data_IF_294488468639
#
_entry.id   IF_294488468639
#
_cell.length_a   1.000
_cell.length_b   1.000
_cell.length_c   1.000
_cell.angle_alpha   90.00
_cell.angle_beta   90.00
_cell.angle_gamma   90.00
#
_symmetry.space_group_name_H-M   'P 1'
#
loop_
_entity.id
_entity.type
_entity.pdbx_description
1 polymer ?
#
# COMPACT_ATOMS: atom_id res chain seq x y z
N UNK A 1 1.94 2.81 20.31
CA UNK A 1 1.55 1.23 20.36
C UNK A 1 1.71 0.47 21.11
N UNK A 2 2.69 0.94 22.43
CA UNK A 2 2.35 0.19 23.85
C UNK A 2 0.59 0.47 24.44
N UNK A 3 -0.16 1.55 23.92
CA UNK A 3 -1.54 2.05 23.90
C UNK A 3 -2.27 0.89 23.50
N UNK A 4 -2.01 0.47 22.17
CA UNK A 4 -3.15 -0.74 21.80
C UNK A 4 -3.06 -2.15 22.55
N UNK A 5 -1.80 -2.49 23.05
CA UNK A 5 -1.60 -3.74 23.63
C UNK A 5 -2.50 -3.10 24.81
N UNK A 6 -2.15 -1.76 25.77
CA UNK A 6 -3.32 -1.42 26.72
C UNK A 6 -4.53 -1.57 26.57
N UNK A 7 -5.13 -1.25 25.41
CA UNK A 7 -6.17 -1.32 24.93
C UNK A 7 -6.94 -3.04 24.97
N UNK A 8 -6.11 -4.03 24.94
CA UNK A 8 -5.96 -5.40 24.46
C UNK A 8 -7.05 -5.67 22.94
N UNK A 9 -6.50 -4.55 22.41
CA UNK A 9 -6.80 -4.67 20.43
C UNK A 9 -6.05 -5.75 19.94
N UNK A 10 -6.96 -6.86 19.27
CA UNK A 10 -6.44 -8.18 18.26
C UNK A 10 -5.09 -7.95 18.21
N UNK A 11 -4.36 -8.74 18.12
CA UNK A 11 -2.67 -8.82 17.28
C UNK A 11 -3.31 -8.52 15.31
N UNK A 12 -4.18 -9.09 15.17
CA UNK A 12 -4.38 -8.43 13.71
C UNK A 12 -4.72 -7.22 13.53
N UNK A 13 -5.41 -6.39 14.60
CA UNK A 13 -5.49 -4.98 14.54
C UNK A 13 -4.34 -4.27 14.59
N UNK A 14 -3.37 -5.15 15.24
CA UNK A 14 -2.16 -4.29 15.99
C UNK A 14 -1.49 -3.95 14.74
N UNK A 15 -1.45 -5.46 14.22
CA UNK A 15 -0.84 -5.63 12.44
C UNK A 15 -1.08 -5.05 11.56
N UNK A 16 -1.51 -4.93 11.21
CA UNK A 16 -2.82 -3.54 10.21
C UNK A 16 -2.49 -2.41 10.45
N UNK A 17 -2.80 -1.81 11.54
CA UNK A 17 -2.16 -0.48 12.03
C UNK A 17 -0.92 -0.52 11.45
N UNK A 18 0.01 -1.18 11.70
CA UNK A 18 1.92 -1.47 10.73
C UNK A 18 1.93 -1.07 9.77
N UNK A 19 0.90 -2.26 9.23
CA UNK A 19 1.11 -2.10 7.76
C UNK A 19 0.45 -0.88 7.01
N UNK A 20 -0.89 -0.26 7.81
CA UNK A 20 -1.53 0.81 7.13
C UNK A 20 -0.33 1.86 6.95
N UNK A 21 0.06 2.16 8.01
CA UNK A 21 1.59 3.26 8.47
C UNK A 21 2.30 2.89 7.59
N UNK A 22 3.13 2.01 7.21
CA UNK A 22 3.94 1.49 6.05
C UNK A 22 3.33 1.68 4.76
N UNK A 23 2.21 1.73 4.37
CA UNK A 23 2.22 2.13 2.67
C UNK A 23 1.28 3.39 2.70
N UNK A 24 0.94 3.89 4.28
CA UNK A 24 1.10 5.57 3.90
C UNK A 24 2.11 6.05 3.90
N UNK A 25 3.69 5.84 4.55
CA UNK A 25 4.83 6.55 4.27
C UNK A 25 5.19 6.31 2.69
N UNK A 26 5.20 5.05 2.61
CA UNK A 26 5.61 4.50 0.77
C UNK A 26 4.76 5.65 0.07
N UNK A 27 3.75 5.53 -0.39
CA UNK A 27 2.88 6.53 -0.90
C UNK A 27 3.03 7.95 -0.99
N UNK A 28 3.24 8.46 0.22
CA UNK A 28 3.37 9.65 0.44
C UNK A 28 5.37 10.02 0.39
N UNK A 29 6.52 9.06 0.43
CA UNK A 29 7.31 9.04 -0.04
C UNK A 29 7.56 9.30 -1.57
N UNK A 30 6.88 8.29 -2.39
CA UNK A 30 6.75 8.48 -3.83
C UNK A 30 6.34 9.83 -3.99
N UNK A 31 5.32 10.41 -3.87
CA UNK A 31 4.51 11.76 -4.02
C UNK A 31 6.05 12.88 -3.73
N UNK A 32 6.53 12.33 -2.75
CA UNK A 32 7.48 13.74 -2.40
C UNK A 32 8.72 12.97 -3.74
N UNK A 33 9.24 12.26 -3.30
CA UNK A 33 9.75 12.03 -4.68
C UNK A 33 9.21 12.43 -6.32
N UNK A 34 7.97 12.18 -6.87
CA UNK A 34 7.73 13.05 -7.94
C UNK A 34 7.48 14.25 -7.89
N UNK A 35 7.38 14.96 -6.42
CA UNK A 35 7.27 16.34 -7.07
C UNK A 35 9.16 16.48 -6.78
N UNK A 36 9.78 16.28 -5.92
CA UNK A 36 11.11 16.69 -6.13
C UNK A 36 11.85 17.18 -7.16
N UNK A 37 12.06 15.56 -7.85
CA UNK A 37 12.57 15.61 -9.07
C UNK A 37 11.63 16.03 -10.63
N UNK A 38 10.66 16.38 -10.45
CA UNK A 38 9.35 16.82 -11.84
C UNK A 38 8.58 18.09 -11.46
N UNK A 39 8.72 18.66 -10.48
CA UNK A 39 8.31 20.02 -10.10
C UNK A 39 8.88 21.10 -11.27
N UNK A 40 8.33 21.61 -11.71
CA UNK A 40 8.24 23.02 -12.32
C UNK A 40 8.80 23.91 -11.67
N UNK A 41 10.09 24.62 -11.79
CA UNK A 41 10.38 25.63 -11.21
C UNK A 41 9.78 27.27 -10.80
N UNK A 42 8.83 27.21 -11.95
CA UNK A 42 7.86 28.59 -11.78
C UNK A 42 6.40 28.30 -10.57
N UNK A 43 6.66 26.88 -10.04
CA UNK A 43 5.43 26.19 -9.05
C UNK A 43 5.53 26.88 -7.87
N UNK A 44 5.25 27.80 -7.35
CA UNK A 44 5.52 27.87 -5.70
C UNK A 44 5.06 26.79 -5.15
N UNK A 45 5.43 26.15 -3.99
CA UNK A 45 5.72 24.80 -2.81
C UNK A 45 3.87 25.31 -2.21
N UNK A 46 3.50 26.35 -1.93
CA UNK A 46 2.20 26.59 -1.47
C UNK A 46 1.07 26.30 -2.03
N UNK A 47 1.15 26.12 -3.77
CA UNK A 47 0.22 25.94 -4.65
C UNK A 47 0.04 24.14 -4.94
N UNK A 48 1.38 23.42 -4.45
CA UNK A 48 0.89 22.13 -4.19
C UNK A 48 0.27 21.56 -2.89
N UNK A 49 -0.14 22.64 -2.09
CA UNK A 49 -0.68 21.99 -0.60
C UNK A 49 -2.41 21.31 -1.12
N UNK A 50 -3.22 21.51 -1.93
CA UNK A 50 -4.16 20.95 -2.31
C UNK A 50 -3.90 20.08 -2.50
N UNK A 51 -3.07 19.87 -3.85
CA UNK A 51 -2.69 18.52 -4.75
C UNK A 51 -1.83 17.28 -3.45
N UNK A 52 -1.10 18.14 -2.85
CA UNK A 52 -1.30 16.83 -1.55
C UNK A 52 -2.20 16.59 -0.89
N UNK A 53 -2.78 17.02 -0.30
CA UNK A 53 -3.62 16.67 0.39
C UNK A 53 -5.21 15.94 -0.39
N UNK A 54 -5.77 16.30 -1.80
CA UNK A 54 -6.46 15.53 -3.04
C UNK A 54 -5.43 14.21 -2.23
N UNK A 55 -4.14 13.85 -2.94
CA UNK A 55 -3.33 12.86 -2.86
C UNK A 55 -3.12 12.08 -1.78
N UNK A 56 -3.21 12.36 -0.49
CA UNK A 56 -3.56 11.69 0.89
C UNK A 56 -4.55 11.40 0.88
N UNK A 57 -5.83 11.80 0.60
CA UNK A 57 -7.27 11.20 0.20
C UNK A 57 -7.23 10.08 -0.44
N UNK A 58 -6.62 10.30 -1.29
CA UNK A 58 -6.23 8.76 -2.90
C UNK A 58 -5.69 7.82 -1.86
N UNK A 59 -4.35 8.16 -1.41
CA UNK A 59 -3.40 7.39 -0.82
C UNK A 59 -4.42 6.37 0.45
N UNK A 60 -5.09 6.93 1.02
CA UNK A 60 -6.19 6.49 2.23
C UNK A 60 -6.97 5.63 1.87
N UNK A 61 -7.66 5.73 0.78
CA UNK A 61 -8.64 5.36 0.14
C UNK A 61 -7.91 3.90 -0.47
N UNK A 62 -6.61 3.86 -1.17
CA UNK A 62 -6.02 3.00 -1.89
C UNK A 62 -5.77 2.02 -0.42
N UNK A 63 -5.00 2.41 0.51
CA UNK A 63 -4.62 1.71 1.29
C UNK A 63 -5.94 0.65 2.27
N UNK A 64 -7.25 1.18 2.16
CA UNK A 64 -8.36 0.89 2.79
C UNK A 64 -8.41 -0.08 1.95
N UNK A 65 -8.41 -0.21 0.64
CA UNK A 65 -9.01 -1.20 -0.33
C UNK A 65 -7.96 -2.87 -0.22
N UNK A 66 -6.54 -2.34 -0.03
CA UNK A 66 -5.32 -3.06 -0.15
C UNK A 66 -5.40 -3.88 1.32
N UNK A 67 -5.60 -3.36 2.65
CA UNK A 67 -6.02 -3.96 4.22
C UNK A 67 -7.54 -4.29 4.11
N UNK A 68 -8.69 -4.24 3.87
CA UNK A 68 -9.92 -4.61 3.77
C UNK A 68 -10.43 -5.71 3.82
N UNK A 69 -9.76 -6.75 2.96
CA UNK A 69 -9.75 -8.28 2.54
C UNK A 69 -9.32 -8.83 4.29
N UNK A 70 -7.86 -8.65 4.56
CA UNK A 70 -7.29 -8.73 5.70
C UNK A 70 -8.28 -8.66 7.12
N UNK A 71 -8.59 -7.21 6.93
CA UNK A 71 -9.42 -7.31 8.00
C UNK A 71 -10.97 -7.68 8.02
N UNK A 72 -11.63 -7.56 6.47
CA UNK A 72 -12.69 -8.43 6.56
C UNK A 72 -13.20 -9.88 7.29
N UNK A 73 -11.90 -10.75 6.08
CA UNK A 73 -11.46 -12.27 6.72
C UNK A 73 -11.53 -12.74 7.98
N UNK A 74 -10.46 -11.50 8.63
CA UNK A 74 -10.37 -11.63 10.07
C UNK A 74 -10.97 -12.00 11.33
N UNK A 75 -12.66 -11.36 10.71
CA UNK A 75 -13.81 -11.62 11.21
C UNK A 75 -14.01 -12.97 11.84
N UNK A 76 -13.01 -14.12 11.14
CA UNK A 76 -13.55 -15.20 11.12
C UNK A 76 -11.97 -15.96 11.93
N UNK A 77 -12.02 -16.15 13.09
CA UNK A 77 -10.59 -16.62 13.98
C UNK A 77 -9.45 -17.86 12.79
N UNK A 78 -10.25 -18.63 12.29
CA UNK A 78 -9.56 -18.97 11.49
C UNK A 78 -9.01 -19.05 10.44
N UNK A 79 -9.08 -17.90 9.96
CA UNK A 79 -8.75 -16.68 8.64
C UNK A 79 -7.72 -16.00 8.94
N UNK A 80 -7.39 -15.66 10.49
CA UNK A 80 -6.89 -14.67 10.45
C UNK A 80 -5.29 -14.46 10.08
N UNK A 81 -4.46 -13.94 10.11
CA UNK A 81 -2.87 -14.04 9.81
C UNK A 81 -2.38 -14.46 11.09
N UNK A 82 -3.21 -14.41 12.44
CA UNK A 82 -2.34 -14.78 13.35
C UNK A 82 -2.88 -16.16 14.62
N UNK A 83 -3.56 -16.52 13.47
CA UNK A 83 -4.21 -18.23 13.76
C UNK A 83 -3.53 -19.71 13.64
N UNK A 84 -2.84 -19.46 12.27
CA UNK A 84 -2.18 -20.47 12.19
C UNK A 84 -0.95 -20.37 10.97
N UNK A 85 0.36 -20.22 10.83
CA UNK A 85 1.21 -20.68 10.20
C UNK A 85 1.00 -20.09 8.50
N UNK A 86 0.31 -21.34 8.18
CA UNK A 86 -0.36 -21.25 6.71
C UNK A 86 -1.33 -20.10 6.39
N UNK A 87 -2.26 -19.64 7.59
CA UNK A 87 -2.69 -18.18 7.52
C UNK A 87 -1.36 -16.77 7.50
N UNK A 88 -0.74 -16.94 7.98
CA UNK A 88 0.48 -16.25 8.01
C UNK A 88 1.12 -15.96 6.87
N UNK A 89 1.37 -17.08 6.33
CA UNK A 89 2.05 -17.40 4.74
C UNK A 89 1.24 -17.13 3.95
N UNK A 90 -0.12 -17.15 4.04
CA UNK A 90 -1.26 -16.58 2.71
C UNK A 90 -1.24 -15.29 2.86
N UNK A 91 -1.64 -14.32 4.26
CA UNK A 91 -1.33 -12.86 4.18
C UNK A 91 -0.34 -12.38 3.88
N UNK A 92 0.65 -12.36 4.16
CA UNK A 92 1.90 -12.32 3.92
C UNK A 92 2.39 -12.53 2.37
N UNK A 93 1.99 -13.44 1.79
CA UNK A 93 1.90 -13.35 0.32
C UNK A 93 0.93 -12.32 -0.77
N UNK A 94 -0.37 -12.44 -0.23
CA UNK A 94 -1.21 -11.61 -0.55
C UNK A 94 -0.87 -10.07 -0.52
N UNK A 95 0.10 -9.67 0.50
CA UNK A 95 0.41 -7.98 0.96
C UNK A 95 1.22 -7.91 -0.29
N UNK A 96 2.66 -8.93 -0.66
CA UNK A 96 3.73 -9.22 -1.23
C UNK A 96 3.23 -8.76 -2.48
N UNK A 97 2.06 -9.99 -3.08
CA UNK A 97 1.86 -9.52 -4.55
C UNK A 97 1.44 -8.20 -4.35
N UNK A 98 0.53 -8.10 -4.13
CA UNK A 98 -0.14 -6.67 -4.30
C UNK A 98 0.46 -5.60 -3.69
N UNK A 99 1.46 -5.50 -2.81
CA UNK A 99 2.59 -4.47 -2.94
C UNK A 99 3.31 -4.19 -3.83
N UNK A 100 3.40 -5.69 -4.70
CA UNK A 100 4.39 -5.67 -5.71
C UNK A 100 3.67 -4.97 -6.92
N UNK A 101 2.14 -5.41 -7.24
CA UNK A 101 1.49 -4.89 -8.16
C UNK A 101 1.28 -3.63 -8.21
N UNK A 102 1.36 -2.78 -7.24
CA UNK A 102 1.19 -0.78 -6.75
C UNK A 102 2.52 -0.79 -7.13
N UNK A 103 4.11 -1.16 -6.36
CA UNK A 103 5.23 -0.78 -6.82
C UNK A 103 5.53 -0.65 -8.26
N UNK A 104 5.05 -2.06 -9.28
CA UNK A 104 5.23 -1.40 -10.53
C UNK A 104 4.37 -0.33 -11.02
N UNK A 105 2.89 -0.12 -10.80
CA UNK A 105 2.51 1.19 -11.41
C UNK A 105 3.09 2.49 -10.67
N UNK A 106 3.64 2.85 -9.50
CA UNK A 106 3.85 3.71 -9.17
C UNK A 106 5.55 3.68 -9.97
N UNK A 107 6.00 3.20 -10.31
CA UNK A 107 7.07 2.38 -11.21
C UNK A 107 7.03 3.19 -12.80
N UNK A 108 6.30 2.64 -13.21
CA UNK A 108 5.37 2.85 -14.35
C UNK A 108 5.55 4.23 -14.53
N UNK A 109 4.43 4.45 -13.43
CA UNK A 109 3.94 6.65 -13.47
C UNK A 109 5.03 7.10 -13.49
N UNK A 110 5.94 6.77 -12.63
CA UNK A 110 7.34 7.63 -12.86
C UNK A 110 8.64 7.68 -13.46
N UNK A 111 8.37 6.64 -14.20
CA UNK A 111 9.11 6.45 -15.85
C UNK A 111 8.20 7.17 -16.81
N UNK A 112 6.87 7.01 -16.75
CA UNK A 112 5.72 7.62 -17.86
C UNK A 112 6.26 9.36 -17.47
N UNK A 113 5.97 9.08 -16.52
CA UNK A 113 5.90 11.03 -16.32
C UNK A 113 7.47 12.18 -16.63
N UNK A 114 8.83 10.84 -16.35
CA UNK A 114 9.77 11.05 -16.93
C UNK A 114 10.04 11.61 -18.18
N UNK A 115 9.22 10.92 -19.09
CA UNK A 115 9.28 10.91 -20.50
C UNK A 115 8.41 11.89 -20.70
N UNK A 116 7.38 11.76 -20.88
CA UNK A 116 6.25 12.52 -21.19
C UNK A 116 5.67 13.65 -20.73
N UNK A 117 6.10 13.54 -19.15
CA UNK A 117 5.78 14.89 -18.52
C UNK A 117 3.89 14.72 -17.84
N UNK A 118 3.56 13.06 -18.77
CA UNK A 118 2.02 12.90 -17.95
C UNK A 118 2.13 11.77 -17.68
N UNK A 119 0.29 11.39 -16.22
CA UNK A 119 0.47 10.55 -15.78
C UNK A 119 0.26 8.93 -16.58
N UNK A 120 0.15 8.33 -15.95
CA UNK A 120 -0.11 6.66 -16.66
C UNK A 120 -1.98 6.86 -16.71
N UNK A 121 -2.38 6.39 -18.32
CA UNK A 121 -3.64 6.71 -18.57
C UNK A 121 -4.14 5.64 -19.25
N UNK A 122 -5.21 5.29 -19.81
CA UNK A 122 -5.24 4.61 -20.54
C UNK A 122 -5.11 4.01 -22.01
N UNK A 123 -4.90 5.59 -22.58
CA UNK A 123 -4.25 5.64 -23.47
C UNK A 123 -2.77 4.53 -24.20
N UNK A 124 -2.07 3.96 -22.78
CA UNK A 124 -1.35 2.89 -22.45
C UNK A 124 -2.05 1.96 -22.83
N UNK A 125 -2.79 1.60 -23.30
CA UNK A 125 -3.32 0.26 -23.55
C UNK A 125 -3.55 0.44 -25.31
N UNK A 126 -2.86 1.60 -26.13
CA UNK A 126 -3.35 1.25 -27.23
C UNK A 126 -2.46 0.58 -27.69
N UNK A 127 -0.97 0.30 -26.93
CA UNK A 127 0.34 -0.09 -26.98
C UNK A 127 -0.21 -1.35 -27.65
N UNK A 128 -1.07 -2.26 -26.99
CA UNK A 128 -1.54 -3.44 -26.59
C UNK A 128 -1.97 -4.31 -27.88
N UNK A 129 -2.32 -3.47 -28.83
CA UNK A 129 -2.81 -3.51 -30.32
C UNK A 129 -1.15 -4.19 -31.05
N UNK A 130 0.20 -3.74 -30.82
CA UNK A 130 0.91 -3.91 -31.59
C UNK A 130 2.41 -4.82 -30.36
N UNK A 131 1.90 -5.18 -29.66
CA UNK A 131 2.83 -6.00 -28.31
C UNK A 131 4.30 -6.13 -28.67
N UNK A 132 4.52 -6.70 -29.65
CA UNK A 132 6.32 -6.90 -30.02
C UNK A 132 6.99 -5.60 -30.36
N UNK A 133 6.10 -4.97 -30.95
CA UNK A 133 6.57 -3.83 -31.62
C UNK A 133 7.04 -2.86 -30.21
N UNK A 134 6.36 -2.76 -29.33
CA UNK A 134 6.18 -1.94 -27.94
C UNK A 134 7.08 -2.22 -27.26
N UNK A 135 6.76 -3.98 -27.09
CA UNK A 135 8.06 -4.34 -25.76
C UNK A 135 9.63 -4.09 -26.79
N UNK A 136 9.82 -3.91 -27.96
CA UNK A 136 11.40 -3.95 -28.64
C UNK A 136 11.48 -2.28 -28.56
N UNK A 137 10.13 -1.44 -28.24
CA UNK A 137 10.44 0.06 -28.16
C UNK A 137 10.52 0.04 -26.54
N UNK A 138 10.50 -0.49 -25.77
CA UNK A 138 10.86 -0.88 -24.00
C UNK A 138 12.13 -1.15 -23.81
N UNK A 139 12.36 -2.17 -24.67
CA UNK A 139 13.83 -2.85 -24.00
C UNK A 139 15.01 -1.66 -24.61
N UNK A 140 14.72 -1.19 -25.90
CA UNK A 140 16.00 -0.06 -26.81
C UNK A 140 15.80 0.96 -25.56
N UNK A 141 14.76 1.92 -25.24
CA UNK A 141 14.13 3.02 -24.60
C UNK A 141 14.48 3.06 -23.02
N UNK A 142 14.40 1.90 -21.94
CA UNK A 142 14.74 1.96 -20.59
C UNK A 142 15.66 0.60 -20.74
N UNK A 143 16.14 0.52 -19.34
CA UNK A 143 16.82 -0.27 -18.55
C UNK A 143 16.06 -1.13 -18.03
N UNK A 144 15.22 -2.15 -18.79
CA UNK A 144 14.56 -3.20 -18.45
C UNK A 144 15.23 -3.77 -17.12
N UNK A 145 16.78 -4.43 -17.20
CA UNK A 145 16.94 -5.55 -16.27
C UNK A 145 17.28 -4.69 -15.23
N UNK A 146 17.56 -3.63 -14.93
CA UNK A 146 17.83 -2.70 -13.60
C UNK A 146 15.95 -2.47 -13.03
N UNK A 147 15.55 -2.18 -13.93
CA UNK A 147 14.26 -2.04 -13.35
C UNK A 147 13.36 -3.04 -12.54
N UNK A 148 13.56 -4.36 -13.37
CA UNK A 148 13.49 -5.61 -12.46
C UNK A 148 13.66 -5.85 -11.54
N UNK A 149 15.51 -5.99 -11.14
CA UNK A 149 16.17 -5.86 -10.08
C UNK A 149 15.48 -5.24 -8.69
N UNK A 150 15.27 -3.76 -9.65
CA UNK A 150 14.58 -3.00 -8.29
C UNK A 150 13.37 -3.46 -7.83
N UNK A 151 12.50 -3.75 -8.39
CA UNK A 151 11.17 -4.25 -8.27
C UNK A 151 11.55 -5.45 -7.33
N UNK A 152 11.95 -6.60 -8.36
CA UNK A 152 12.12 -7.59 -7.54
C UNK A 152 12.68 -7.45 -5.88
N UNK A 153 13.96 -6.74 -5.80
CA UNK A 153 14.64 -6.00 -4.63
C UNK A 153 13.53 -5.45 -3.66
N UNK A 154 12.67 -4.66 -3.92
CA UNK A 154 11.75 -3.89 -3.46
C UNK A 154 10.64 -4.79 -3.10
N UNK A 155 9.96 -5.97 -3.76
CA UNK A 155 9.09 -7.06 -3.56
C UNK A 155 9.96 -8.06 -1.93
N UNK A 156 11.62 -8.10 -2.23
CA UNK A 156 11.71 -9.32 -1.06
C UNK A 156 11.65 -8.41 0.05
N UNK A 157 12.35 -6.78 0.00
CA UNK A 157 12.11 -5.96 1.01
C UNK A 157 10.58 -5.62 1.89
N UNK A 158 9.52 -5.75 0.89
CA UNK A 158 8.42 -5.54 1.76
C UNK A 158 7.98 -6.90 1.91
N UNK A 159 8.04 -8.46 1.60
CA UNK A 159 7.91 -9.32 2.44
C UNK A 159 8.80 -9.55 3.90
N UNK A 160 9.94 -9.35 3.49
CA UNK A 160 10.61 -9.51 4.87
C UNK A 160 10.25 -8.14 5.66
N UNK A 161 9.88 -7.04 5.47
CA UNK A 161 9.18 -5.87 6.50
C UNK A 161 8.07 -6.52 6.76
N UNK A 162 6.93 -7.24 6.25
CA UNK A 162 5.71 -7.85 6.62
C UNK A 162 6.14 -8.96 7.82
N UNK A 163 6.77 -9.77 7.26
CA UNK A 163 7.59 -10.76 7.96
C UNK A 163 7.95 -10.71 9.49
N UNK A 164 8.78 -9.82 9.41
CA UNK A 164 9.23 -8.66 10.58
C UNK A 164 8.27 -7.99 11.38
N UNK A 165 7.50 -7.51 11.08
CA UNK A 165 5.93 -6.72 11.78
C UNK A 165 5.07 -8.03 12.54
N UNK A 166 5.20 -8.87 11.83
CA UNK A 166 4.63 -9.82 12.09
C UNK A 166 5.18 -10.48 13.59
N UNK A 167 6.40 -11.05 13.32
CA UNK A 167 7.02 -11.52 14.26
C UNK A 167 6.98 -10.58 15.67
N UNK A 168 7.64 -9.15 14.96
CA UNK A 168 7.74 -8.02 16.38
C UNK A 168 6.23 -8.12 17.22
N UNK A 169 4.56 -7.82 16.30
CA UNK A 169 3.66 -7.90 17.15
C UNK A 169 3.75 -9.55 18.14
N UNK A 170 3.71 -10.63 17.31
CA UNK A 170 3.89 -11.95 18.24
C UNK A 170 4.48 -11.55 19.71
N UNK A 171 6.20 -11.08 19.43
CA UNK A 171 6.92 -11.41 20.32
C UNK A 171 6.40 -10.20 21.61
N UNK A 172 6.19 -8.96 21.13
CA UNK A 172 5.13 -8.22 22.33
C UNK A 172 4.47 -8.60 22.56
N UNK A 173 3.60 -9.75 22.37
CA UNK A 173 2.53 -10.18 22.97
C UNK A 173 2.53 -11.64 23.89
N UNK A 174 3.67 -11.88 23.38
CA UNK A 174 4.03 -13.43 23.94
C UNK A 174 3.73 -13.52 25.64
N UNK A 175 3.51 -12.68 26.83
CA UNK A 175 3.80 -12.18 27.92
C UNK A 175 2.54 -12.31 28.44
N UNK A 176 1.22 -12.27 27.63
CA UNK A 176 -0.24 -11.79 27.51
C UNK A 176 -0.53 -12.95 26.87
N UNK A 177 -1.39 -13.77 27.92
CA UNK A 177 -1.44 -14.85 26.93
C UNK A 177 -3.08 -14.82 26.80
N UNK A 178 -3.70 -15.53 25.58
CA UNK A 178 -5.09 -15.19 24.72
C UNK A 178 -5.43 -13.72 24.53
N UNK A 179 -4.82 -12.80 23.78
CA UNK A 179 -6.14 -12.00 23.61
C UNK A 179 -7.20 -12.38 23.31
N UNK A 180 -7.91 -12.47 23.85
CA UNK A 180 -9.39 -12.14 23.13
C UNK A 180 -10.25 -12.15 22.85
N UNK A 181 -10.10 -12.49 21.57
CA UNK A 181 -10.97 -12.32 20.03
C UNK A 181 -12.07 -11.39 19.62
N UNK A 182 -11.80 -10.02 20.32
CA UNK A 182 -12.44 -8.88 20.58
C UNK A 182 -13.22 -8.50 19.04
N UNK A 183 -14.15 -8.94 18.67
CA UNK A 183 -14.91 -8.62 17.31
C UNK A 183 -14.91 -7.08 16.90
N UNK A 184 -15.26 -6.55 18.11
CA UNK A 184 -15.49 -5.05 18.00
C UNK A 184 -14.26 -4.12 17.28
N UNK A 185 -13.12 -4.71 17.75
CA UNK A 185 -12.12 -4.01 17.44
C UNK A 185 -11.86 -4.00 15.82
N UNK A 186 -12.50 -5.22 15.48
CA UNK A 186 -12.19 -5.69 14.00
C UNK A 186 -13.43 -4.99 13.17
N UNK A 187 -14.42 -4.64 13.81
CA UNK A 187 -15.50 -4.37 13.49
C UNK A 187 -15.47 -2.74 13.61
N UNK A 188 -14.28 -1.87 14.55
CA UNK A 188 -14.09 -0.88 14.14
C UNK A 188 -12.92 -0.66 13.45
N UNK A 189 -12.15 -1.54 12.72
CA UNK A 189 -11.44 -1.45 11.81
C UNK A 189 -11.99 -1.21 10.68
N UNK A 190 -13.08 -2.50 10.34
CA UNK A 190 -13.44 -2.41 8.98
C UNK A 190 -14.44 -1.29 8.76
N UNK A 191 -14.82 -0.74 9.88
CA UNK A 191 -15.85 0.81 9.70
C UNK A 191 -14.77 2.16 9.21
N UNK A 192 -13.08 1.80 9.93
CA UNK A 192 -13.13 3.48 9.57
C UNK A 192 -12.26 2.91 8.43
N UNK A 193 -12.08 1.60 7.74
CA UNK A 193 -11.70 1.52 6.02
C UNK A 193 -12.56 1.80 5.46
N UNK A 194 -14.13 1.08 5.40
CA UNK A 194 -14.96 1.69 5.01
C UNK A 194 -15.25 2.96 4.90
N UNK A 195 -14.79 3.94 5.70
CA UNK A 195 -15.25 5.35 6.11
C UNK A 195 -13.78 6.30 4.90
N UNK A 196 -12.86 5.56 4.90
CA UNK A 196 -11.50 6.01 3.94
C UNK A 196 -12.13 5.48 2.84
N UNK A 197 -12.43 4.14 2.24
CA UNK A 197 -12.95 4.03 1.26
C UNK A 197 -14.00 4.75 0.17
N UNK A 198 -14.66 5.19 0.84
CA UNK A 198 -16.04 5.59 0.27
C UNK A 198 -15.88 7.47 -0.02
N UNK A 199 -14.36 7.83 1.11
CA UNK A 199 -14.44 9.11 0.71
C UNK A 199 -15.20 10.53 1.32
N UNK A 200 -15.65 10.06 2.30
CA UNK A 200 -16.85 10.80 2.90
C UNK A 200 -16.32 12.27 2.98
N UNK A 201 -14.63 12.75 2.80
CA UNK A 201 -14.33 14.24 2.74
C UNK A 201 -14.53 14.77 1.46
N UNK A 202 -14.98 14.22 0.41
CA UNK A 202 -14.96 14.84 -0.82
C UNK A 202 -16.80 15.16 -0.49
N UNK A 203 -16.67 16.43 0.19
CA UNK A 203 -17.89 17.12 0.27
C UNK A 203 -18.43 18.44 -0.93
N UNK A 204 -17.33 18.21 -1.89
CA UNK A 204 -17.44 19.19 -2.85
C UNK A 204 -18.17 18.60 -4.24
N UNK A 205 -19.14 18.02 -3.86
CA UNK A 205 -20.23 17.66 -5.34
C UNK A 205 -19.70 18.87 -6.59
N UNK A 206 -19.42 18.68 -7.51
CA UNK A 206 -19.59 19.33 -8.55
C UNK A 206 -20.98 19.97 -8.81
#
# INVERSE_FOLDING_TARGET
MTFLVKWRVSKTIQWLVKVFFIYLFIFTAFRVATVFFFKPPQTSWASLLPSFWLGLKYDLRWISFLLMPVAFFSLFPKLSPFYSERGKKFWTFYLGVVTLLVLFFYGADFGQFSYVNSRLNADALVFTEHPRESLQMVWQSYPVIWILIGVVGAMLMMVWMFKKVHVGVTGKNINVHKFDYRRRWSLIAILMLCWFMYGLLDSERY
#
